data_IF_619551680466
#
_entry.id   IF_619551680466
#
_cell.length_a   1.000
_cell.length_b   1.000
_cell.length_c   1.000
_cell.angle_alpha   90.00
_cell.angle_beta   90.00
_cell.angle_gamma   90.00
#
_symmetry.space_group_name_H-M   'P 1'
#
loop_
_entity.id
_entity.type
_entity.pdbx_description
1 polymer ?
#
# COMPACT_ATOMS: atom_id res chain seq x y z
N UNK A 1 20.57 -3.33 8.80
CA UNK A 1 19.94 -2.57 10.09
C UNK A 1 18.85 -2.54 9.69
N UNK A 2 17.94 -2.42 11.00
CA UNK A 2 17.03 -1.97 10.84
C UNK A 2 16.38 -0.79 10.44
N UNK A 3 15.74 -0.35 9.39
CA UNK A 3 15.27 0.61 8.61
C UNK A 3 14.82 1.51 9.80
N UNK A 4 15.29 2.57 9.80
CA UNK A 4 14.51 3.79 11.19
C UNK A 4 13.31 4.30 10.55
N UNK A 5 11.94 4.05 10.97
CA UNK A 5 10.66 4.63 10.83
C UNK A 5 10.79 6.24 10.82
N UNK A 6 11.87 6.70 11.49
CA UNK A 6 12.11 8.66 11.66
C UNK A 6 12.19 8.84 10.48
N UNK A 7 12.82 8.56 9.51
CA UNK A 7 12.67 8.80 7.91
C UNK A 7 13.32 7.85 7.25
N UNK A 8 12.64 7.97 5.53
CA UNK A 8 12.89 6.62 4.84
C UNK A 8 12.41 7.22 3.51
N UNK A 9 12.72 6.78 1.99
CA UNK A 9 12.67 6.97 0.87
C UNK A 9 11.98 5.69 0.49
N UNK A 10 10.44 5.78 0.17
CA UNK A 10 9.37 4.70 -0.30
C UNK A 10 9.07 4.94 -1.57
N UNK A 11 10.05 3.89 -2.27
CA UNK A 11 9.97 4.34 -3.76
C UNK A 11 9.33 3.27 -4.46
N UNK A 12 8.27 3.80 -5.66
CA UNK A 12 6.87 3.61 -5.62
C UNK A 12 7.18 3.28 -7.80
N UNK A 13 8.72 3.53 -7.94
CA UNK A 13 8.85 3.38 -9.46
C UNK A 13 8.38 2.10 -10.52
N UNK A 14 8.74 1.18 -9.56
CA UNK A 14 8.12 -0.62 -9.86
C UNK A 14 6.56 -0.88 -9.87
N UNK A 15 5.77 -0.35 -9.36
CA UNK A 15 4.20 -0.24 -9.09
C UNK A 15 3.67 1.24 -9.98
N UNK A 16 4.05 2.26 -9.05
CA UNK A 16 2.82 3.83 -9.42
C UNK A 16 3.42 4.04 -10.62
N UNK A 17 4.66 4.57 -10.33
CA UNK A 17 5.73 4.45 -11.86
C UNK A 17 5.70 4.32 -13.45
N UNK A 18 5.51 2.50 -12.96
CA UNK A 18 5.35 2.15 -14.01
C UNK A 18 3.55 1.68 -14.45
N UNK A 19 2.69 2.25 -14.25
CA UNK A 19 1.52 2.71 -14.56
C UNK A 19 1.35 3.80 -15.93
N UNK A 20 2.72 4.29 -15.78
CA UNK A 20 2.59 5.18 -17.11
C UNK A 20 2.14 4.78 -18.55
N UNK A 21 1.18 5.11 -19.44
CA UNK A 21 0.71 5.28 -20.57
C UNK A 21 2.58 5.09 -21.32
N UNK A 22 2.25 3.37 -22.13
CA UNK A 22 3.44 3.10 -22.73
C UNK A 22 4.27 2.44 -22.22
N UNK A 23 4.27 2.50 -20.89
CA UNK A 23 5.39 1.70 -20.12
C UNK A 23 5.26 0.22 -19.88
N UNK A 24 5.88 -0.62 -20.23
CA UNK A 24 5.78 -2.55 -20.13
C UNK A 24 6.82 -2.84 -19.55
N UNK A 25 7.24 -2.85 -18.56
CA UNK A 25 8.41 -3.62 -17.73
C UNK A 25 8.57 -5.34 -17.87
N UNK A 26 9.43 -5.65 -18.35
CA UNK A 26 9.75 -7.36 -18.46
C UNK A 26 9.86 -7.58 -16.70
N UNK A 27 9.43 -8.54 -16.21
CA UNK A 27 10.17 -8.85 -15.26
C UNK A 27 11.38 -9.24 -14.46
N UNK A 28 12.53 -9.08 -15.77
CA UNK A 28 13.64 -8.88 -15.85
C UNK A 28 13.92 -7.85 -15.63
N UNK A 29 13.54 -6.28 -15.92
CA UNK A 29 13.35 -4.65 -16.03
C UNK A 29 12.98 -4.69 -14.62
N UNK A 30 12.26 -5.27 -14.30
CA UNK A 30 11.67 -4.55 -12.63
C UNK A 30 12.62 -5.49 -11.63
N UNK A 31 13.06 -6.83 -11.89
CA UNK A 31 14.63 -7.34 -10.75
C UNK A 31 16.25 -6.36 -11.20
N UNK A 32 16.04 -5.84 -12.36
CA UNK A 32 17.31 -4.76 -12.37
C UNK A 32 17.01 -3.49 -12.21
N UNK A 33 15.77 -2.86 -11.91
CA UNK A 33 15.26 -1.92 -11.26
C UNK A 33 15.57 -1.63 -10.02
N UNK A 34 14.94 -2.59 -9.66
CA UNK A 34 14.99 -2.84 -7.92
C UNK A 34 16.31 -3.22 -7.56
N UNK A 35 17.22 -3.30 -8.30
CA UNK A 35 18.50 -3.65 -7.80
C UNK A 35 19.45 -2.16 -7.63
N UNK A 36 18.88 -1.60 -8.51
CA UNK A 36 19.70 -0.04 -8.74
C UNK A 36 19.01 0.81 -7.74
N UNK A 37 17.38 0.42 -7.53
CA UNK A 37 17.28 1.42 -6.28
C UNK A 37 18.05 0.88 -4.83
N UNK A 38 18.04 -0.47 -4.57
CA UNK A 38 18.45 -0.84 -3.58
C UNK A 38 19.88 -0.16 -3.61
N UNK A 39 20.65 -0.45 -4.55
CA UNK A 39 22.34 0.54 -4.80
C UNK A 39 21.91 2.05 -4.39
N UNK A 40 20.97 2.94 -4.87
CA UNK A 40 20.50 4.12 -4.42
C UNK A 40 20.68 4.30 -2.92
N UNK A 41 20.18 3.13 -2.56
CA UNK A 41 19.87 3.27 -0.51
C UNK A 41 18.31 3.96 -0.31
N UNK A 42 17.17 3.45 -1.53
CA UNK A 42 15.97 3.54 -0.34
C UNK A 42 15.96 3.22 0.19
N UNK A 43 14.52 2.96 1.39
CA UNK A 43 14.43 2.46 2.66
C UNK A 43 13.43 1.33 1.84
N UNK A 44 12.49 1.70 1.19
CA UNK A 44 11.16 0.59 0.81
C UNK A 44 11.25 0.81 -0.82
N UNK A 45 11.06 -0.89 -1.26
CA UNK A 45 10.83 -0.71 -2.60
C UNK A 45 9.08 -1.56 -3.25
N UNK A 46 8.70 -0.82 -3.77
CA UNK A 46 7.01 -0.95 -4.05
C UNK A 46 6.97 -2.20 -5.39
N UNK A 47 7.19 -3.45 -5.08
CA UNK A 47 7.18 -3.76 -6.31
C UNK A 47 6.00 -4.24 -7.50
N UNK A 48 4.98 -3.92 -6.91
CA UNK A 48 4.10 -4.24 -7.93
C UNK A 48 2.96 -5.18 -7.12
N UNK A 49 1.70 -5.31 -8.14
CA UNK A 49 0.46 -6.14 -7.25
C UNK A 49 0.41 -7.56 -7.27
N UNK A 50 1.18 -8.55 -6.72
CA UNK A 50 0.87 -9.68 -7.18
C UNK A 50 -0.80 -10.39 -6.24
N UNK A 51 -0.59 -11.49 -7.23
CA UNK A 51 -2.39 -11.80 -7.20
C UNK A 51 -3.08 -10.95 -8.45
N UNK A 52 -2.94 -9.97 -8.11
CA UNK A 52 -3.81 -8.71 -9.34
C UNK A 52 -3.34 -8.96 -10.63
N UNK A 53 -1.91 -8.81 -10.73
CA UNK A 53 -1.36 -8.52 -12.06
C UNK A 53 -0.13 -9.92 -12.36
N UNK A 54 -0.66 -10.97 -13.30
CA UNK A 54 0.31 -12.01 -13.40
C UNK A 54 2.08 -11.73 -13.36
N UNK A 55 2.13 -10.30 -14.48
CA UNK A 55 3.85 -10.34 -14.15
C UNK A 55 4.34 -9.83 -12.70
N UNK A 56 3.67 -9.29 -12.10
CA UNK A 56 3.85 -9.12 -10.46
C UNK A 56 4.30 -9.80 -9.72
N UNK A 57 3.19 -11.00 -9.85
CA UNK A 57 3.24 -12.33 -9.27
C UNK A 57 4.89 -13.42 -9.64
N UNK A 58 4.83 -13.07 -11.17
CA UNK A 58 5.84 -13.52 -11.49
C UNK A 58 7.26 -13.31 -10.88
N UNK A 59 7.22 -11.90 -10.85
CA UNK A 59 8.39 -11.06 -10.27
C UNK A 59 8.61 -10.84 -9.15
N UNK A 60 7.56 -11.41 -7.94
CA UNK A 60 7.58 -11.80 -6.46
C UNK A 60 8.51 -13.28 -6.61
N UNK A 61 7.75 -13.84 -7.34
CA UNK A 61 8.17 -15.17 -7.19
C UNK A 61 9.75 -15.18 -7.70
N UNK A 62 10.08 -14.75 -8.74
CA UNK A 62 11.84 -14.97 -8.95
C UNK A 62 12.50 -13.62 -7.79
N UNK A 63 11.85 -12.29 -7.04
CA UNK A 63 12.25 -11.58 -6.80
C UNK A 63 12.45 -12.06 -5.15
N UNK A 64 11.78 -13.19 -4.70
CA UNK A 64 12.33 -13.85 -3.42
C UNK A 64 13.17 -14.78 -3.52
N UNK A 65 13.96 -15.12 -4.65
CA UNK A 65 15.07 -16.16 -4.98
C UNK A 65 16.61 -15.21 -5.33
N UNK A 66 16.06 -14.19 -5.89
CA UNK A 66 17.42 -14.08 -7.13
C UNK A 66 17.44 -11.72 -6.45
N UNK A 67 16.76 -11.82 -5.42
CA UNK A 67 17.01 -10.14 -5.13
C UNK A 67 17.58 -10.00 -3.57
N UNK A 68 18.57 -9.75 -3.74
CA UNK A 68 19.85 -10.09 -2.13
C UNK A 68 19.98 -8.36 -1.80
N UNK A 69 18.49 -7.62 -1.46
CA UNK A 69 18.49 -6.65 -1.08
C UNK A 69 19.58 -6.22 -0.12
N UNK A 70 20.42 -5.42 0.19
CA UNK A 70 21.07 -4.92 1.35
C UNK A 70 20.74 -4.02 2.28
N UNK A 71 20.02 -2.69 1.38
CA UNK A 71 19.76 -1.87 1.99
C UNK A 71 18.05 -1.66 1.63
N UNK A 72 17.52 -1.74 1.14
CA UNK A 72 16.06 -1.55 0.99
C UNK A 72 15.16 -2.76 1.42
N UNK A 73 14.60 -2.52 1.64
CA UNK A 73 12.69 -3.83 2.24
C UNK A 73 11.96 -4.13 1.10
N UNK A 74 11.48 -5.28 0.83
CA UNK A 74 10.69 -5.25 -0.39
C UNK A 74 9.26 -5.46 0.08
N UNK A 75 8.35 -4.14 -0.64
CA UNK A 75 7.15 -4.33 -0.28
C UNK A 75 5.98 -4.67 -1.09
N UNK A 76 4.93 -5.23 -1.10
CA UNK A 76 3.80 -5.70 -1.88
C UNK A 76 2.66 -4.89 -1.97
N UNK A 77 2.01 -4.31 -3.06
CA UNK A 77 1.21 -3.47 -2.98
C UNK A 77 -0.08 -4.02 -3.34
N UNK A 78 -1.34 -3.71 -2.47
CA UNK A 78 -2.70 -3.94 -2.98
C UNK A 78 -3.86 -3.41 -2.13
N UNK A 79 -5.14 -3.89 -2.07
CA UNK A 79 -5.86 -3.29 -1.57
C UNK A 79 -6.91 -4.10 -0.40
N UNK A 80 -7.67 -3.57 0.63
CA UNK A 80 -7.90 -4.39 1.60
C UNK A 80 -8.88 -5.25 1.18
N UNK A 81 -9.32 -6.35 1.82
CA UNK A 81 -10.69 -7.02 1.93
C UNK A 81 -11.43 -6.46 0.69
N UNK A 82 -12.68 -7.12 0.03
CA UNK A 82 -13.97 -7.38 -0.64
C UNK A 82 -14.85 -6.67 0.64
N UNK A 83 -15.34 -5.51 0.40
CA UNK A 83 -17.03 -5.63 1.00
C UNK A 83 -17.66 -6.79 1.12
N UNK A 84 -18.40 -7.63 2.43
CA UNK A 84 -18.84 -8.44 2.68
C UNK A 84 -18.05 -9.64 2.72
N UNK A 85 -17.23 -9.79 2.70
CA UNK A 85 -16.42 -10.77 2.68
C UNK A 85 -15.05 -10.91 3.83
N UNK A 86 -14.91 -12.26 4.44
CA UNK A 86 -13.83 -12.33 5.44
C UNK A 86 -11.95 -11.89 4.92
N UNK A 87 -11.50 -11.42 5.56
CA UNK A 87 -10.22 -11.05 5.02
C UNK A 87 -9.51 -12.29 4.96
N UNK A 88 -9.27 -13.43 5.41
CA UNK A 88 -9.00 -14.31 5.46
C UNK A 88 -9.58 -15.73 4.20
N UNK A 89 -10.53 -14.92 3.84
CA UNK A 89 -11.60 -15.69 2.54
C UNK A 89 -11.20 -14.73 1.18
N UNK A 90 -10.53 -13.46 1.00
CA UNK A 90 -10.45 -12.82 -0.13
C UNK A 90 -8.91 -13.40 -0.78
N UNK A 91 -9.56 -13.76 -1.96
CA UNK A 91 -7.75 -14.45 -2.74
C UNK A 91 -6.91 -13.23 -3.05
N UNK A 92 -7.63 -12.34 -3.18
CA UNK A 92 -6.25 -10.66 -3.27
C UNK A 92 -5.69 -10.51 -2.06
N UNK A 93 -6.04 -10.60 -0.80
CA UNK A 93 -5.34 -10.35 0.35
C UNK A 93 -4.72 -11.19 0.99
N UNK A 94 -5.18 -12.74 0.28
CA UNK A 94 -4.42 -14.02 0.25
C UNK A 94 -2.83 -13.70 -0.55
N UNK A 95 -3.03 -13.40 -1.72
CA UNK A 95 -1.70 -13.46 -2.42
C UNK A 95 -1.33 -12.43 -2.30
N UNK A 96 -1.43 -11.35 -0.98
CA UNK A 96 -0.49 -10.62 -0.63
C UNK A 96 0.32 -11.03 0.72
N UNK A 97 -0.58 -12.18 0.79
CA UNK A 97 0.30 -12.93 2.84
C UNK A 97 1.02 -13.78 2.04
N UNK A 98 1.04 -14.49 0.73
CA UNK A 98 1.60 -15.53 0.07
C UNK A 98 2.63 -14.86 -0.71
N UNK A 99 3.01 -13.87 -0.72
CA UNK A 99 3.96 -12.70 -1.72
C UNK A 99 5.44 -12.81 -1.62
N UNK A 100 5.62 -13.29 -0.14
CA UNK A 100 6.94 -12.99 0.58
C UNK A 100 7.48 -12.10 0.86
N UNK A 101 6.86 -10.89 0.59
CA UNK A 101 7.39 -9.61 0.52
C UNK A 101 6.57 -9.28 2.69
N UNK A 102 8.25 -8.63 3.05
CA UNK A 102 8.38 -8.69 4.43
C UNK A 102 7.73 -7.37 4.81
N UNK A 103 6.94 -6.61 3.84
CA UNK A 103 5.98 -5.39 4.31
C UNK A 103 4.40 -5.19 3.14
N UNK A 104 3.31 -5.10 3.31
CA UNK A 104 2.66 -4.90 2.25
C UNK A 104 2.05 -3.82 2.59
N UNK A 105 1.69 -2.94 1.75
CA UNK A 105 1.06 -1.44 1.87
C UNK A 105 -0.72 -2.16 0.82
N UNK A 106 -1.46 -1.43 1.76
CA UNK A 106 -2.93 -1.75 1.67
C UNK A 106 -3.47 -0.64 1.54
N UNK A 107 -3.87 -0.41 0.00
CA UNK A 107 -4.98 0.96 -0.69
C UNK A 107 -6.55 1.28 0.43
N UNK A 108 -6.81 2.08 1.05
CA UNK A 108 -7.98 2.28 1.42
C UNK A 108 -8.45 3.51 1.08
N UNK A 109 -10.19 3.43 1.17
CA UNK A 109 -10.82 5.10 0.53
C UNK A 109 -10.60 5.48 1.94
N UNK A 110 -10.25 6.65 1.56
CA UNK A 110 -10.27 7.94 2.94
C UNK A 110 -11.26 8.98 2.84
N UNK A 111 -11.79 9.08 1.83
CA UNK A 111 -13.16 9.81 1.41
C UNK A 111 -14.40 9.13 1.34
N UNK A 112 -15.44 9.47 2.44
CA UNK A 112 -17.01 8.66 2.44
C UNK A 112 -17.34 8.52 0.72
N UNK A 113 -17.47 10.21 0.00
CA UNK A 113 -18.04 10.12 -1.32
C UNK A 113 -17.25 8.60 -2.12
N UNK A 114 -15.86 8.62 -2.39
CA UNK A 114 -15.80 7.00 -3.03
C UNK A 114 -15.92 5.82 -2.19
N UNK A 115 -16.01 5.52 -1.07
CA UNK A 115 -16.39 4.44 -0.31
C UNK A 115 -17.85 4.07 -1.09
N UNK A 116 -18.61 5.09 -1.29
CA UNK A 116 -19.67 4.66 -1.30
C UNK A 116 -20.09 4.30 -3.09
N UNK A 117 -19.50 5.39 -3.63
CA UNK A 117 -19.43 5.07 -5.27
C UNK A 117 -18.48 4.36 -5.84
N UNK A 118 -17.35 4.51 -5.06
CA UNK A 118 -16.39 3.12 -5.75
C UNK A 118 -16.67 1.90 -5.24
N UNK A 119 -16.18 1.50 -4.14
CA UNK A 119 -16.52 0.35 -3.35
C UNK A 119 -17.78 -0.26 -3.20
N UNK A 120 -18.91 0.51 -3.26
CA UNK A 120 -20.33 0.57 -3.46
C UNK A 120 -20.94 -0.36 -2.10
N UNK A 121 -20.06 -0.09 -0.69
CA UNK A 121 -20.36 0.11 0.41
C UNK A 121 -20.77 0.86 1.53
N UNK A 122 -20.83 1.01 2.71
CA UNK A 122 -20.98 1.91 3.76
C UNK A 122 -19.57 2.24 4.36
N UNK A 123 -19.57 2.97 5.02
CA UNK A 123 -18.54 3.60 5.67
C UNK A 123 -17.94 2.55 6.87
N UNK A 124 -19.34 2.27 7.68
CA UNK A 124 -18.17 0.91 8.77
C UNK A 124 -17.95 -0.49 8.47
N UNK A 125 -18.64 -0.26 6.97
CA UNK A 125 -17.93 -1.73 6.52
C UNK A 125 -16.57 -1.48 6.17
N UNK A 126 -16.35 -0.28 4.88
CA UNK A 126 -15.20 0.17 5.01
C UNK A 126 -14.25 0.61 5.93
N UNK A 127 -14.63 0.71 7.34
CA UNK A 127 -13.49 0.66 8.37
C UNK A 127 -13.45 -0.72 9.08
N UNK A 128 -14.72 -1.54 8.59
CA UNK A 128 -14.06 -3.04 9.13
C UNK A 128 -13.55 -3.56 7.98
N UNK A 129 -13.45 -3.26 6.50
CA UNK A 129 -12.62 -3.95 5.79
C UNK A 129 -11.10 -3.63 6.14
N UNK A 130 -10.87 -2.49 6.27
CA UNK A 130 -9.81 -1.86 7.02
C UNK A 130 -8.82 -2.83 7.86
N UNK A 131 -9.66 -2.90 8.79
CA UNK A 131 -9.19 -3.58 10.62
C UNK A 131 -8.91 -4.73 10.12
N UNK A 132 -9.54 -5.68 9.36
CA UNK A 132 -9.85 -7.06 9.24
C UNK A 132 -8.67 -6.88 8.56
N UNK A 133 -8.28 -6.56 7.32
CA UNK A 133 -7.25 -6.51 6.27
C UNK A 133 -6.30 -6.54 7.34
N UNK A 134 -5.61 -5.50 7.82
CA UNK A 134 -4.52 -5.03 8.68
C UNK A 134 -4.01 -6.40 9.45
N UNK A 135 -5.28 -6.71 10.33
CA UNK A 135 -5.39 -7.60 11.13
C UNK A 135 -4.49 -8.94 10.75
N UNK A 136 -5.41 -9.86 9.36
CA UNK A 136 -4.80 -10.65 8.80
C UNK A 136 -3.52 -10.91 8.50
N UNK A 137 -2.72 -9.64 7.76
CA UNK A 137 -0.99 -9.37 7.53
C UNK A 137 -0.43 -9.60 8.34
N UNK A 138 -1.13 -9.07 9.26
CA UNK A 138 -0.41 -8.43 10.71
C UNK A 138 -0.09 -10.17 11.54
N UNK A 139 -1.09 -10.92 11.38
CA UNK A 139 -1.24 -12.14 12.08
C UNK A 139 -0.19 -13.54 11.18
N UNK A 140 -0.29 -13.15 10.39
CA UNK A 140 0.62 -13.66 9.01
C UNK A 140 2.40 -12.94 9.10
N UNK A 141 2.68 -11.97 10.15
CA UNK A 141 3.85 -11.47 10.50
C UNK A 141 4.87 -10.82 9.82
N UNK A 142 3.89 -10.16 8.72
CA UNK A 142 4.10 -9.26 7.52
C UNK A 142 3.50 -7.56 8.13
N UNK A 143 4.53 -6.70 8.38
CA UNK A 143 4.62 -5.08 8.38
C UNK A 143 3.44 -4.65 7.38
N UNK A 144 2.55 -3.96 8.22
CA UNK A 144 1.32 -3.16 6.73
C UNK A 144 1.75 -2.12 7.33
N UNK A 145 1.40 -1.47 5.75
CA UNK A 145 1.18 -0.14 5.50
C UNK A 145 0.01 0.60 4.79
N UNK A 146 -0.65 1.82 5.12
CA UNK A 146 -1.96 1.88 5.07
C UNK A 146 -1.08 3.27 3.62
N UNK A 147 -1.87 2.83 2.69
CA UNK A 147 -1.81 4.49 2.11
C UNK A 147 -3.59 4.98 1.90
N UNK A 148 -3.88 5.63 2.11
CA UNK A 148 -4.56 6.36 2.77
C UNK A 148 -5.45 7.30 1.63
N UNK A 149 -5.62 6.77 0.36
CA UNK A 149 -6.48 7.27 -0.82
C UNK A 149 -7.35 8.41 -0.72
N UNK A 150 -7.44 9.51 -1.49
CA UNK A 150 -7.77 10.90 -1.54
C UNK A 150 -7.73 11.53 0.17
N UNK A 151 -7.03 11.14 0.73
CA UNK A 151 -6.98 11.35 2.30
C UNK A 151 -7.38 12.79 2.53
N UNK A 152 -6.62 13.85 1.59
CA UNK A 152 -6.98 15.73 1.77
C UNK A 152 -8.07 15.66 1.34
N UNK A 153 -8.74 15.29 0.05
CA UNK A 153 -9.89 15.59 -0.09
C UNK A 153 -11.38 15.30 0.60
N UNK A 154 -10.61 13.94 1.14
CA UNK A 154 -11.72 13.09 2.35
C UNK A 154 -11.59 14.11 3.47
N UNK A 155 -10.63 14.58 3.96
CA UNK A 155 -10.65 15.35 5.22
C UNK A 155 -11.11 16.83 4.64
N UNK A 156 -11.07 17.48 3.86
CA UNK A 156 -11.82 18.56 3.47
C UNK A 156 -13.13 18.43 3.44
N UNK A 157 -13.75 17.34 2.55
CA UNK A 157 -14.98 17.59 3.03
C UNK A 157 -15.80 16.43 4.14
N UNK A 158 -15.11 15.91 4.64
CA UNK A 158 -15.38 14.94 6.24
C UNK A 158 -14.62 14.72 6.64
N UNK A 159 -13.59 15.43 7.85
CA UNK A 159 -12.41 15.62 8.74
C UNK A 159 -12.68 14.52 9.31
N UNK A 160 -13.84 13.92 10.10
CA UNK A 160 -13.87 13.30 11.38
C UNK A 160 -13.78 11.58 10.56
N UNK A 161 -14.32 11.83 9.36
CA UNK A 161 -14.71 10.35 8.48
C UNK A 161 -12.79 9.87 8.21
N UNK A 162 -11.92 10.92 7.84
CA UNK A 162 -10.77 10.84 7.36
C UNK A 162 -10.10 10.54 8.76
N UNK A 163 -10.01 11.00 9.05
CA UNK A 163 -8.86 10.67 11.07
C UNK A 163 -9.29 9.60 11.24
N UNK A 164 -11.09 8.80 11.20
CA UNK A 164 -11.48 7.96 11.67
C UNK A 164 -10.53 6.47 11.15
N UNK A 165 -10.58 6.64 9.74
CA UNK A 165 -9.47 5.75 8.99
C UNK A 165 -8.08 5.66 9.18
N UNK A 166 -7.94 6.68 9.76
CA UNK A 166 -6.25 6.78 9.95
C UNK A 166 -6.45 6.24 11.22
N UNK A 167 -6.97 7.12 12.24
CA UNK A 167 -7.42 5.90 13.98
C UNK A 167 -7.76 4.30 14.08
N UNK A 168 -8.26 4.00 12.72
CA UNK A 168 -8.55 2.14 12.83
C UNK A 168 -7.65 1.89 11.91
N UNK A 169 -7.05 1.92 11.22
CA UNK A 169 -5.51 1.58 10.77
C UNK A 169 -4.70 1.62 11.48
N UNK A 170 -4.14 2.79 12.48
CA UNK A 170 -3.10 2.89 13.66
C UNK A 170 -3.64 2.19 14.51
N UNK A 171 -5.25 1.42 15.23
CA UNK A 171 -5.25 0.64 16.26
C UNK A 171 -5.47 -0.87 15.67
N UNK A 172 -5.38 -1.39 14.32
CA UNK A 172 -5.43 -2.45 13.84
C UNK A 172 -3.61 -3.26 13.92
N UNK A 173 -2.96 -2.24 13.80
CA UNK A 173 -1.63 -1.97 14.22
C UNK A 173 -0.89 -1.83 12.49
N UNK A 174 -1.27 -1.24 11.69
CA UNK A 174 -0.45 -0.59 10.66
C UNK A 174 0.53 0.26 11.07
N UNK A 175 1.83 -0.23 10.53
CA UNK A 175 2.80 0.58 11.19
C UNK A 175 3.46 2.00 10.30
N UNK A 176 2.86 2.19 9.53
CA UNK A 176 2.86 4.03 8.69
C UNK A 176 1.59 4.09 8.25
N UNK A 177 1.17 4.74 7.99
CA UNK A 177 0.16 5.45 7.44
C UNK A 177 0.23 6.68 6.48
N UNK A 178 0.34 6.43 5.07
CA UNK A 178 0.51 7.31 4.02
C UNK A 178 -0.78 8.57 3.58
N UNK A 179 -1.06 9.56 4.01
CA UNK A 179 -1.97 10.71 3.26
C UNK A 179 -1.43 10.97 2.25
N UNK A 180 -2.10 10.58 1.29
CA UNK A 180 -2.30 10.82 -0.18
C UNK A 180 -2.80 12.03 -0.49
N UNK A 181 -2.27 12.48 -1.34
CA UNK A 181 -2.78 14.01 -2.53
C UNK A 181 -3.46 13.09 -3.44
N UNK A 182 -3.89 12.10 -3.54
CA UNK A 182 -4.10 11.67 -4.58
C UNK A 182 -4.34 12.59 -5.96
N UNK A 183 -4.90 13.62 -6.17
CA UNK A 183 -5.03 14.30 -6.75
C UNK A 183 -4.35 15.66 -7.45
N UNK A 184 -2.99 15.62 -6.42
CA UNK A 184 -2.30 16.17 -6.43
C UNK A 184 -2.76 18.05 -6.51
N UNK A 185 -3.28 18.58 -5.63
CA UNK A 185 -4.52 20.03 -5.92
C UNK A 185 -3.95 20.44 -4.77
N UNK A 186 -2.96 20.12 -3.85
CA UNK A 186 -2.93 20.75 -2.56
C UNK A 186 -1.48 21.50 -2.64
N UNK A 187 -1.76 22.55 -1.59
CA UNK A 187 -0.94 23.37 -1.75
C UNK A 187 -0.29 23.09 -0.47
N UNK A 188 1.71 23.58 -0.64
CA UNK A 188 2.30 23.39 0.54
C UNK A 188 2.20 23.50 1.75
N UNK A 189 1.54 25.01 2.32
CA UNK A 189 0.74 25.00 3.44
C UNK A 189 -0.42 24.66 4.08
N UNK A 190 -1.12 24.63 3.05
CA UNK A 190 -2.86 23.65 3.48
C UNK A 190 -2.36 22.30 3.73
N UNK A 191 -1.36 21.15 2.95
CA UNK A 191 -0.74 20.10 3.54
C UNK A 191 -0.24 19.94 5.21
N UNK A 192 0.38 21.25 5.26
CA UNK A 192 1.28 21.17 6.53
C UNK A 192 -0.16 21.83 7.80
N UNK A 193 -0.98 22.52 7.18
CA UNK A 193 -1.76 22.69 8.30
C UNK A 193 -3.27 21.58 9.08
N UNK A 194 -2.61 19.87 7.92
CA UNK A 194 -3.61 18.81 8.27
C UNK A 194 -2.73 17.66 8.66
N UNK A 195 -1.85 17.74 8.77
CA UNK A 195 -0.60 17.22 8.86
C UNK A 195 0.06 17.37 10.54
#
# INVERSE_FOLDING_TARGET
MAISDAFHIYDTTLRDGAQQEGLNLSVHDKLTIARHLDDLGVGFIEGGWPGANPKDTEFFKLATKELKLKNATFVAFGATRRANTKAADDVLLRALAESGAPVVTLVAKSHDRHVELALKTDLQENLAMIKDSIKFLRQGGQRVFLDAEHFFDGYRANPAYALEVVRVAAEAGADVIALCDTNGGMLPDELSDVV
#
